data_IF_639530565722
#
_entry.id   IF_639530565722
#
_cell.length_a   1.000
_cell.length_b   1.000
_cell.length_c   1.000
_cell.angle_alpha   90.00
_cell.angle_beta   90.00
_cell.angle_gamma   90.00
#
_symmetry.space_group_name_H-M   'P 1'
#
loop_
_entity.id
_entity.type
_entity.pdbx_description
1 polymer ?
#
# COMPACT_ATOMS: atom_id res chain seq x y z
N UNK A 1 1.72 -1.18 26.51
CA UNK A 1 1.00 -0.35 25.78
C UNK A 1 -0.21 -0.89 25.32
N UNK A 2 -1.14 -0.57 25.73
CA UNK A 2 -2.25 -1.43 24.69
C UNK A 2 -2.71 -1.00 23.60
N UNK A 3 -2.88 -2.27 22.73
CA UNK A 3 -3.35 -1.49 21.27
C UNK A 3 -4.52 -0.71 21.02
N UNK A 4 -5.59 -0.58 21.82
CA UNK A 4 -6.52 0.38 22.22
C UNK A 4 -6.61 1.80 22.42
N UNK A 5 -5.21 1.99 23.07
CA UNK A 5 -5.06 3.29 23.32
C UNK A 5 -4.29 4.21 21.58
N UNK A 6 -3.48 3.38 21.46
CA UNK A 6 -3.12 3.53 19.78
C UNK A 6 -4.40 4.34 18.64
N UNK A 7 -5.25 3.50 19.06
CA UNK A 7 -6.41 3.62 17.57
C UNK A 7 -7.19 4.29 18.68
N UNK A 8 -7.39 4.78 19.18
CA UNK A 8 -7.87 6.04 20.24
C UNK A 8 -7.57 6.93 19.62
N UNK A 9 -6.21 7.56 20.07
CA UNK A 9 -5.85 8.50 19.68
C UNK A 9 -5.68 9.08 18.30
N UNK A 10 -5.53 7.98 17.83
CA UNK A 10 -5.41 8.42 15.88
C UNK A 10 -6.89 8.44 15.87
N UNK A 11 -8.25 8.18 15.52
CA UNK A 11 -9.38 8.56 15.64
C UNK A 11 -9.95 10.15 15.97
N UNK A 12 -9.18 10.19 17.64
CA UNK A 12 -9.45 11.20 17.64
C UNK A 12 -8.99 12.41 17.24
N UNK A 13 -7.19 12.46 16.36
CA UNK A 13 -6.69 13.30 15.93
C UNK A 13 -7.40 13.56 14.59
N UNK A 14 -7.77 12.50 14.21
CA UNK A 14 -8.73 12.48 12.80
C UNK A 14 -9.88 13.57 13.06
N UNK A 15 -10.78 13.26 13.90
CA UNK A 15 -11.68 13.62 14.21
C UNK A 15 -11.66 15.19 14.14
N UNK A 16 -10.43 15.33 15.49
CA UNK A 16 -9.98 17.08 15.78
C UNK A 16 -9.77 18.26 14.23
N UNK A 17 -9.09 17.31 13.11
CA UNK A 17 -8.42 17.97 11.77
C UNK A 17 -9.77 17.72 10.88
N UNK A 18 -10.58 17.14 10.98
CA UNK A 18 -11.67 17.01 10.10
C UNK A 18 -12.75 18.42 10.41
N UNK A 19 -12.30 19.49 10.05
CA UNK A 19 -12.10 20.84 10.03
C UNK A 19 -14.40 20.69 9.67
N UNK A 20 -15.45 21.72 10.00
CA UNK A 20 -16.61 22.02 9.46
C UNK A 20 -16.10 22.61 8.32
N UNK A 21 -16.01 22.16 6.96
CA UNK A 21 -16.39 22.56 5.94
C UNK A 21 -17.40 22.04 5.26
N UNK A 22 -18.26 23.20 4.98
CA UNK A 22 -19.74 23.21 4.62
C UNK A 22 -19.76 22.50 3.21
N UNK A 23 -18.83 21.09 3.25
CA UNK A 23 -19.75 20.13 1.67
C UNK A 23 -20.96 19.26 2.65
N UNK A 24 -21.70 19.54 1.68
CA UNK A 24 -22.72 18.34 1.71
C UNK A 24 -22.54 17.17 2.02
N UNK A 25 -21.35 16.50 1.24
CA UNK A 25 -20.52 15.35 1.01
C UNK A 25 -19.97 14.89 2.74
N UNK A 26 -20.42 13.83 2.99
CA UNK A 26 -19.78 13.28 4.63
C UNK A 26 -18.08 13.50 4.38
N UNK A 27 -17.56 13.29 5.36
CA UNK A 27 -16.12 12.99 5.42
C UNK A 27 -15.91 11.69 5.05
N UNK A 28 -14.82 11.40 4.28
CA UNK A 28 -14.23 10.11 4.16
C UNK A 28 -12.92 10.33 3.94
N UNK A 29 -12.19 8.86 4.95
CA UNK A 29 -10.64 8.46 4.43
C UNK A 29 -10.92 7.29 3.95
N UNK A 30 -10.21 7.10 2.83
CA UNK A 30 -9.42 5.64 2.30
C UNK A 30 -7.82 5.43 2.46
N UNK A 31 -7.44 4.07 2.85
CA UNK A 31 -6.20 3.61 2.45
C UNK A 31 -5.89 2.75 2.37
N UNK A 32 -4.66 2.51 1.40
CA UNK A 32 -4.42 0.97 1.07
C UNK A 32 -3.01 0.85 1.22
N UNK A 33 -2.17 -0.51 1.27
CA UNK A 33 -1.06 -0.77 1.41
C UNK A 33 -0.71 -1.90 0.33
N UNK A 34 -0.07 -2.17 -0.60
CA UNK A 34 0.51 -2.94 -2.06
C UNK A 34 1.75 -2.72 -2.12
N UNK A 35 2.11 -4.25 -1.78
CA UNK A 35 3.51 -4.43 -2.36
C UNK A 35 3.79 -4.80 -4.22
N UNK A 36 4.77 -3.92 -4.90
CA UNK A 36 4.45 -3.44 -6.16
C UNK A 36 6.02 -4.36 -6.55
N UNK A 37 5.83 -4.76 -7.29
CA UNK A 37 7.31 -5.58 -8.08
C UNK A 37 7.67 -5.19 -9.79
N UNK A 38 8.28 -4.88 -10.00
CA UNK A 38 7.80 -3.84 -11.38
C UNK A 38 9.76 -3.33 -11.95
N UNK A 39 9.30 -3.73 -13.85
CA UNK A 39 10.17 -3.43 -14.16
C UNK A 39 10.87 -4.83 -15.35
N UNK A 40 11.65 -5.40 -15.53
CA UNK A 40 11.95 -6.35 -16.22
C UNK A 40 11.43 -7.70 -15.58
N UNK A 41 10.23 -8.46 -15.63
CA UNK A 41 9.75 -9.71 -14.55
C UNK A 41 10.41 -11.13 -15.95
N UNK A 42 10.93 -11.52 -15.54
CA UNK A 42 11.61 -12.51 -16.31
C UNK A 42 9.89 -13.63 -16.62
N UNK A 43 9.50 -14.03 -15.32
CA UNK A 43 8.19 -14.73 -15.52
C UNK A 43 7.07 -14.50 -14.41
N UNK A 44 6.27 -14.10 -14.62
CA UNK A 44 5.23 -13.82 -13.26
C UNK A 44 4.18 -15.29 -12.81
N UNK A 45 4.45 -16.27 -13.79
CA UNK A 45 3.93 -17.54 -13.28
C UNK A 45 5.02 -17.96 -12.00
N UNK A 46 6.07 -17.89 -12.38
CA UNK A 46 7.48 -18.27 -11.58
C UNK A 46 7.46 -17.20 -9.90
N UNK A 47 7.25 -16.00 -10.46
CA UNK A 47 7.22 -15.09 -9.21
C UNK A 47 5.61 -15.58 -8.43
N UNK A 48 5.16 -15.32 -8.84
CA UNK A 48 3.64 -15.95 -8.00
C UNK A 48 3.68 -17.24 -7.16
N UNK A 49 4.09 -18.26 -7.85
CA UNK A 49 4.24 -19.81 -7.28
C UNK A 49 5.11 -19.20 -6.40
N UNK A 50 6.79 -18.63 -6.38
CA UNK A 50 7.71 -18.23 -5.15
C UNK A 50 7.29 -17.61 -4.30
N UNK A 51 6.06 -16.41 -4.48
CA UNK A 51 5.48 -16.03 -3.36
C UNK A 51 4.46 -16.72 -2.60
N UNK A 52 4.06 -17.51 -3.70
CA UNK A 52 2.45 -18.50 -2.74
C UNK A 52 1.89 -17.73 -2.79
N UNK A 53 1.41 -16.39 -3.19
CA UNK A 53 0.29 -16.16 -3.66
C UNK A 53 0.06 -15.20 -4.48
N UNK A 54 -1.46 -15.16 -5.53
CA UNK A 54 -1.77 -14.76 -6.35
C UNK A 54 -1.56 -12.89 -6.51
N UNK A 55 -1.45 -12.36 -7.27
CA UNK A 55 -1.61 -10.95 -7.43
C UNK A 55 -2.50 -10.06 -7.69
N UNK A 56 -3.19 -9.31 -6.85
CA UNK A 56 -4.41 -8.26 -7.22
C UNK A 56 -4.02 -7.79 -8.13
N UNK A 57 -3.49 -7.52 -8.99
CA UNK A 57 -2.96 -6.71 -10.33
C UNK A 57 -1.62 -7.10 -11.11
N UNK A 58 -1.78 -7.68 -12.27
CA UNK A 58 -0.83 -7.55 -13.35
C UNK A 58 -0.78 -7.44 -13.72
N UNK A 59 0.66 -6.66 -15.17
CA UNK A 59 0.64 -6.62 -16.71
C UNK A 59 1.90 -6.57 -17.13
N UNK A 60 1.95 -7.02 -18.62
CA UNK A 60 2.86 -6.73 -18.72
C UNK A 60 3.85 -5.47 -19.64
N UNK A 61 5.00 -5.27 -20.33
CA UNK A 61 4.93 -4.07 -20.41
C UNK A 61 4.75 -4.17 -22.16
N UNK A 62 4.08 -3.15 -22.65
CA UNK A 62 3.62 -2.62 -24.41
C UNK A 62 2.08 -3.42 -23.83
N UNK A 63 1.34 -3.75 -22.66
CA UNK A 63 0.25 -4.08 -22.71
C UNK A 63 -0.62 -2.52 -22.26
N UNK A 64 -1.92 -2.79 -22.76
CA UNK A 64 -2.46 -0.92 -22.49
C UNK A 64 -4.02 -1.64 -21.21
N UNK A 65 -4.29 -0.24 -20.66
CA UNK A 65 -4.73 -0.37 -19.62
C UNK A 65 -6.59 -0.40 -20.58
N UNK A 66 -6.60 0.24 -21.73
CA UNK A 66 -7.63 0.54 -22.43
C UNK A 66 -7.06 0.76 -24.02
N UNK A 67 -8.08 0.76 -24.95
CA UNK A 67 -7.86 1.44 -26.45
C UNK A 67 -6.83 2.09 -26.31
N UNK A 68 -7.47 2.98 -25.82
CA UNK A 68 -6.91 4.93 -25.80
C UNK A 68 -6.02 5.00 -24.88
N UNK A 69 -6.09 4.15 -24.04
CA UNK A 69 -4.40 4.53 -23.12
C UNK A 69 -2.98 4.07 -23.65
N UNK A 70 -2.22 4.64 -23.01
CA UNK A 70 -0.28 4.64 -23.24
C UNK A 70 0.01 3.21 -22.90
N UNK A 71 0.55 2.41 -23.83
CA UNK A 71 1.20 0.91 -23.58
C UNK A 71 1.68 1.19 -22.28
N UNK A 72 1.80 -0.02 -21.17
CA UNK A 72 2.84 -0.06 -20.15
C UNK A 72 4.12 0.14 -20.62
N UNK A 73 4.94 0.96 -19.50
CA UNK A 73 6.49 1.10 -19.95
C UNK A 73 7.39 -0.56 -19.09
N UNK A 74 6.08 -1.04 -18.46
CA UNK A 74 7.23 -2.04 -17.40
C UNK A 74 6.07 -3.04 -17.41
N UNK A 75 6.95 -4.08 -16.90
CA UNK A 75 6.05 -5.20 -16.35
C UNK A 75 5.81 -5.12 -15.14
N UNK A 76 4.42 -5.17 -14.47
CA UNK A 76 4.32 -5.29 -12.68
C UNK A 76 3.42 -6.39 -12.32
N UNK A 77 3.62 -6.36 -11.01
CA UNK A 77 3.40 -7.50 -10.61
C UNK A 77 2.78 -7.19 -9.42
N UNK A 78 1.71 -7.14 -8.59
CA UNK A 78 1.23 -6.17 -7.35
C UNK A 78 0.25 -7.26 -6.38
N UNK A 79 -0.07 -6.55 -5.13
CA UNK A 79 -0.96 -7.48 -4.38
C UNK A 79 -0.64 -6.37 -3.31
N UNK A 80 -2.31 -6.57 -3.15
CA UNK A 80 -3.00 -5.30 -1.69
C UNK A 80 -3.60 -5.56 -0.80
N UNK A 81 -3.29 -5.43 0.53
CA UNK A 81 -3.95 -6.14 1.04
C UNK A 81 -5.11 -5.93 1.26
N UNK A 82 -5.58 -6.92 1.58
CA UNK A 82 -7.44 -7.39 1.61
C UNK A 82 -7.75 -7.06 2.59
N UNK A 83 -7.86 -5.36 2.85
CA UNK A 83 -8.39 -4.64 4.33
C UNK A 83 -9.36 -3.99 3.77
N UNK A 84 -10.17 -3.71 4.51
CA UNK A 84 -11.10 -2.23 4.55
C UNK A 84 -10.60 -1.55 4.08
N UNK A 85 -11.23 -0.10 2.95
CA UNK A 85 -10.38 0.68 2.90
C UNK A 85 -10.80 1.82 3.81
N UNK A 86 -11.65 1.66 4.53
CA UNK A 86 -11.34 2.97 5.45
C UNK A 86 -11.17 2.80 7.02
N UNK A 87 -10.13 1.19 7.16
CA UNK A 87 -9.07 0.83 8.30
C UNK A 87 -8.49 1.97 8.68
N UNK A 88 -7.85 1.73 9.43
CA UNK A 88 -6.59 2.63 9.89
C UNK A 88 -5.38 2.15 8.84
N UNK A 89 -4.65 3.35 7.91
CA UNK A 89 -3.07 2.89 7.22
C UNK A 89 -2.40 1.50 7.90
N UNK A 90 -2.36 1.58 9.60
CA UNK A 90 -1.32 0.93 9.98
C UNK A 90 -1.87 -0.35 9.72
N UNK A 91 -3.18 -0.85 9.77
CA UNK A 91 -3.83 -1.97 9.21
C UNK A 91 -3.62 -2.96 7.81
N UNK A 92 -4.04 -1.88 7.10
CA UNK A 92 -3.24 -2.37 5.79
C UNK A 92 -1.45 -3.11 5.69
N UNK A 93 -0.79 -2.10 6.30
CA UNK A 93 0.69 -2.38 6.42
C UNK A 93 0.93 -3.65 7.06
N UNK A 94 0.10 -3.79 8.33
CA UNK A 94 0.65 -4.80 9.29
C UNK A 94 0.22 -6.42 8.49
N UNK A 95 -1.09 -5.97 7.75
CA UNK A 95 -1.85 -6.99 6.84
C UNK A 95 -0.43 -7.50 6.07
N UNK A 96 -0.06 -6.69 4.77
CA UNK A 96 0.91 -6.84 3.74
C UNK A 96 2.26 -7.41 4.29
N UNK A 97 2.45 -6.73 5.82
CA UNK A 97 3.68 -7.54 6.59
C UNK A 97 3.68 -8.91 6.24
N UNK A 98 2.37 -9.13 7.58
CA UNK A 98 2.02 -10.65 8.16
C UNK A 98 1.79 -11.85 6.30
N UNK A 99 1.25 -11.19 5.17
CA UNK A 99 1.72 -12.21 4.53
C UNK A 99 2.70 -12.33 3.78
N UNK A 100 3.88 -11.45 3.51
CA UNK A 100 5.41 -11.94 3.00
C UNK A 100 6.43 -11.67 3.95
N UNK A 101 6.16 -11.53 5.38
CA UNK A 101 7.47 -12.03 6.12
C UNK A 101 8.34 -13.11 5.78
N UNK A 102 7.46 -14.21 5.33
CA UNK A 102 8.00 -14.99 4.98
C UNK A 102 8.49 -15.21 3.97
N UNK A 103 8.73 -14.68 3.05
CA UNK A 103 9.30 -14.38 1.85
C UNK A 103 10.25 -13.55 1.72
N UNK A 104 10.49 -12.83 2.62
CA UNK A 104 12.06 -11.94 3.18
C UNK A 104 12.89 -11.97 2.62
N UNK A 105 13.76 -13.16 2.39
CA UNK A 105 14.98 -13.43 1.93
C UNK A 105 15.03 -13.37 0.10
N UNK A 106 13.62 -14.28 -0.23
CA UNK A 106 13.59 -13.68 -1.60
C UNK A 106 13.00 -13.02 -2.03
N UNK A 107 11.95 -11.64 -1.52
CA UNK A 107 12.01 -10.34 -2.24
C UNK A 107 13.83 -9.50 -1.93
N UNK A 108 14.17 -9.80 -0.89
CA UNK A 108 15.42 -9.08 -1.09
C UNK A 108 16.02 -9.77 -1.76
N UNK A 109 16.71 -10.71 -2.39
CA UNK A 109 17.15 -11.14 -3.63
C UNK A 109 16.84 -10.76 -4.66
N UNK A 110 15.71 -10.33 -4.91
CA UNK A 110 14.36 -10.06 -6.18
C UNK A 110 14.74 -8.75 -6.35
N UNK A 111 14.70 -7.87 -5.30
CA UNK A 111 15.22 -6.34 -5.65
C UNK A 111 16.55 -6.09 -6.20
N UNK A 112 17.57 -7.07 -6.19
CA UNK A 112 18.81 -7.35 -7.04
C UNK A 112 18.84 -7.11 -8.78
N UNK A 113 17.63 -7.59 -9.00
CA UNK A 113 17.04 -7.88 -10.06
C UNK A 113 16.24 -7.16 -10.92
N UNK A 114 15.38 -6.55 -9.74
CA UNK A 114 13.61 -5.67 -10.63
C UNK A 114 13.32 -4.75 -9.19
N UNK A 115 12.31 -3.59 -9.16
CA UNK A 115 12.45 -2.83 -8.11
C UNK A 115 11.07 -3.56 -7.73
N UNK A 116 11.60 -3.15 -6.39
CA UNK A 116 10.24 -4.05 -4.98
C UNK A 116 9.92 -2.89 -4.05
N UNK A 117 8.48 -2.82 -4.18
CA UNK A 117 8.04 -1.40 -2.93
C UNK A 117 7.08 -1.68 -2.34
N UNK A 118 7.21 -0.58 -1.26
CA UNK A 118 5.73 -0.77 -0.98
C UNK A 118 4.53 0.89 -1.27
N UNK A 119 3.89 0.62 -1.82
CA UNK A 119 2.91 1.74 -2.02
C UNK A 119 1.95 1.51 -0.88
N UNK A 120 2.18 2.80 -0.60
CA UNK A 120 0.85 3.14 0.47
C UNK A 120 -0.04 4.70 -0.19
N UNK A 121 -1.31 4.11 0.07
CA UNK A 121 -2.60 5.36 -0.77
C UNK A 121 -2.82 5.55 0.39
N UNK A 122 -3.48 7.18 0.42
CA UNK A 122 -4.50 7.89 1.23
C UNK A 122 -5.42 8.56 0.23
N UNK A 123 -6.61 8.60 0.55
CA UNK A 123 -7.20 9.39 -0.29
C UNK A 123 -8.18 9.93 0.82
N UNK A 124 -8.79 11.48 0.55
CA UNK A 124 -9.83 12.28 1.63
C UNK A 124 -10.25 13.11 1.16
N UNK A 125 -11.87 13.49 1.09
CA UNK A 125 -12.63 14.58 0.51
C UNK A 125 -11.24 15.76 1.68
N UNK A 126 -10.79 15.59 2.92
CA UNK A 126 -10.66 16.59 3.73
C UNK A 126 -9.42 17.08 3.58
N UNK A 127 -8.84 18.29 3.40
CA UNK A 127 -7.80 19.11 2.82
C UNK A 127 -6.80 19.22 4.39
N UNK A 128 -7.58 19.13 5.26
CA UNK A 128 -6.71 18.97 6.93
C UNK A 128 -6.92 17.96 7.70
N UNK A 129 -5.98 16.59 7.15
CA UNK A 129 -6.61 15.78 8.31
C UNK A 129 -4.76 15.02 7.93
N UNK A 130 -4.46 14.41 9.36
CA UNK A 130 -2.88 13.70 9.33
C UNK A 130 -3.09 12.13 9.44
N UNK A 131 -2.17 11.50 9.16
CA UNK A 131 -2.25 10.67 9.31
C UNK A 131 -1.15 9.69 10.10
N UNK A 132 -1.54 8.87 11.68
CA UNK A 132 -0.36 8.24 12.16
C UNK A 132 -0.12 6.69 11.89
N UNK A 133 1.12 6.10 12.02
CA UNK A 133 1.68 4.65 11.77
C UNK A 133 2.60 4.99 13.25
N UNK A 134 1.91 3.70 14.05
CA UNK A 134 2.54 3.27 15.20
C UNK A 134 4.09 2.70 14.71
N UNK A 135 5.26 2.62 15.03
CA UNK A 135 6.24 2.18 14.94
C UNK A 135 6.52 1.36 14.83
N UNK A 136 6.05 0.15 15.05
CA UNK A 136 5.55 -1.72 15.60
C UNK A 136 5.27 -1.60 13.73
N UNK A 137 4.72 -1.04 12.99
CA UNK A 137 3.94 -1.15 11.75
C UNK A 137 5.45 -0.81 10.78
N UNK A 138 6.35 -0.32 11.15
CA UNK A 138 7.64 0.09 9.85
C UNK A 138 8.42 -1.01 9.94
N UNK A 139 8.19 -2.04 10.23
CA UNK A 139 8.76 -3.59 10.31
C UNK A 139 9.25 -3.48 8.85
N UNK A 140 7.85 -3.53 8.00
CA UNK A 140 8.24 -4.12 6.68
C UNK A 140 9.08 -3.34 5.73
N UNK A 141 9.02 -2.08 6.06
CA UNK A 141 9.77 -0.82 5.06
C UNK A 141 11.83 -1.03 6.11
N UNK A 142 11.62 -1.24 7.21
CA UNK A 142 13.17 -1.85 7.50
C UNK A 142 13.80 -3.19 7.35
N UNK A 143 12.86 -4.40 7.20
CA UNK A 143 13.13 -5.64 6.59
C UNK A 143 13.14 -5.77 5.72
N UNK A 144 12.57 -5.01 4.46
CA UNK A 144 12.49 -5.06 3.04
C UNK A 144 13.31 -3.80 2.80
N UNK A 145 13.95 -3.10 3.63
CA UNK A 145 14.33 -2.20 3.01
C UNK A 145 14.32 -0.87 1.92
N UNK A 146 13.11 -1.00 2.11
CA UNK A 146 12.05 0.11 1.05
C UNK A 146 12.14 1.49 2.16
N UNK A 147 11.66 2.39 1.13
CA UNK A 147 11.44 3.52 1.69
C UNK A 147 9.69 3.76 2.17
N UNK A 148 9.66 4.61 3.07
CA UNK A 148 8.45 5.06 3.85
C UNK A 148 8.16 6.25 3.13
N UNK A 149 6.84 6.19 2.20
CA UNK A 149 6.08 6.90 1.47
C UNK A 149 4.84 6.96 1.27
N UNK A 150 3.81 7.99 1.33
CA UNK A 150 1.82 7.84 1.12
C UNK A 150 1.88 8.63 -0.15
N UNK A 151 1.67 8.41 -0.71
CA UNK A 151 0.70 9.03 -2.06
C UNK A 151 -0.37 9.16 -1.39
N UNK A 152 -0.73 10.68 -1.09
CA UNK A 152 -1.68 11.56 -0.95
C UNK A 152 -2.69 11.92 -2.28
N UNK A 153 -3.90 11.95 -2.08
CA UNK A 153 -5.18 12.36 -2.84
C UNK A 153 -6.09 12.94 -1.98
N UNK A 154 -6.28 13.88 -2.44
CA UNK A 154 -7.70 15.50 -2.16
C UNK A 154 -8.39 15.44 -2.82
N UNK A 155 -9.43 15.28 -2.73
CA UNK A 155 -10.70 15.16 -4.00
C UNK A 155 -11.85 16.11 -3.60
#
# INVERSE_FOLDING_TARGET
MNDSDSERGWRTRQEAFSGEEDSDEPTYFKYSATLRIFGTIPGHDELTGRLGIEPTHSHRAGERRSQNSEPYKHDMWSYTAPVNKHEPLHVHIDTLWSTFRTRKEYLLQLKKKVNVDVFLGYRSNCDHAGLEVPHTSLAIFLELEVPFGVSIIVT
#
